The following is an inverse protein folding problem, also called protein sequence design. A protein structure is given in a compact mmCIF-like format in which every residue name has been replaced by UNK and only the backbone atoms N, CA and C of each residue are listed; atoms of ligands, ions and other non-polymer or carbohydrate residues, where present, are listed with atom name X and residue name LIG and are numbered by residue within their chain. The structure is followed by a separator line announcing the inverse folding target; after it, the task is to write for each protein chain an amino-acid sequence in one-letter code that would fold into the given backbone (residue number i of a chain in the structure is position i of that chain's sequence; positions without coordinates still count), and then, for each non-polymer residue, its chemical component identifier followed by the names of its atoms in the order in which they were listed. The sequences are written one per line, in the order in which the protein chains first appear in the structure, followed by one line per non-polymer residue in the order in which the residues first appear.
data_IF_919531742249
#
_entry.id   IF_919531742249
#
_cell.length_a   1.000
_cell.length_b   1.000
_cell.length_c   1.000
_cell.angle_alpha   90.00
_cell.angle_beta   90.00
_cell.angle_gamma   90.00
#
_symmetry.space_group_name_H-M   'P 1'
#
loop_
_entity.id
_entity.type
_entity.pdbx_description
1 polymer ?
#
# COMPACT_ATOMS: atom_id res chain seq x y z
N UNK A 1 24.23 -6.05 21.71
CA UNK A 1 23.36 -6.00 20.54
C UNK A 1 23.90 -4.85 19.83
N UNK A 2 23.61 -3.79 20.14
CA UNK A 2 23.70 -2.14 19.59
C UNK A 2 25.01 -2.19 18.77
N UNK A 3 26.04 -3.12 18.91
CA UNK A 3 27.59 -2.51 18.18
C UNK A 3 27.81 -3.30 17.12
N UNK A 4 27.20 -4.52 17.25
CA UNK A 4 27.16 -5.30 15.96
C UNK A 4 26.15 -4.88 14.89
N UNK A 5 24.92 -4.79 15.22
CA UNK A 5 23.93 -3.48 14.63
C UNK A 5 24.54 -2.71 13.52
N UNK A 6 25.25 -1.90 14.80
CA UNK A 6 26.16 -0.55 14.19
C UNK A 6 27.12 -0.65 12.85
N UNK A 7 27.99 -1.90 12.89
CA UNK A 7 28.78 -2.74 12.26
C UNK A 7 28.01 -3.26 10.81
N UNK A 8 27.39 -3.97 11.11
CA UNK A 8 26.63 -4.79 9.83
C UNK A 8 26.13 -3.32 9.23
N UNK A 9 25.32 -2.43 9.79
CA UNK A 9 24.93 -0.97 8.92
C UNK A 9 26.03 -0.40 7.83
N UNK A 10 26.98 -0.31 8.59
CA UNK A 10 28.51 0.81 8.42
C UNK A 10 28.65 -0.57 7.00
N UNK A 11 29.18 -1.71 7.04
CA UNK A 11 29.58 -2.41 6.10
C UNK A 11 28.42 -2.68 4.93
N UNK A 12 27.21 -2.46 5.45
CA UNK A 12 25.91 -2.26 4.10
C UNK A 12 26.25 -0.97 3.55
N UNK A 13 26.19 0.07 3.81
CA UNK A 13 26.54 1.32 3.62
C UNK A 13 27.98 1.23 2.80
N UNK A 14 29.21 0.93 3.21
CA UNK A 14 30.22 0.56 2.29
C UNK A 14 30.30 0.12 1.23
N UNK A 15 29.32 -1.45 1.33
CA UNK A 15 28.98 -2.19 -0.27
C UNK A 15 27.83 -1.60 -1.12
N UNK A 16 27.15 -0.60 -0.32
CA UNK A 16 26.10 0.47 -1.17
C UNK A 16 27.08 1.14 -1.78
N UNK A 17 28.04 1.77 -1.32
CA UNK A 17 28.97 2.97 -1.68
C UNK A 17 30.19 2.49 -3.13
N UNK A 18 30.46 1.25 -2.80
CA UNK A 18 31.65 0.24 -3.28
C UNK A 18 30.78 -0.39 -4.85
N UNK A 19 29.65 -0.45 -4.44
CA UNK A 19 29.08 -0.84 -5.42
C UNK A 19 28.43 0.54 -6.36
N UNK A 20 27.79 1.40 -6.03
CA UNK A 20 27.79 2.85 -6.22
C UNK A 20 28.93 3.18 -6.92
N UNK A 21 30.22 2.68 -6.93
CA UNK A 21 31.28 3.42 -7.48
C UNK A 21 31.99 2.77 -8.78
N UNK A 22 31.83 1.25 -8.64
CA UNK A 22 32.46 -0.24 -9.51
C UNK A 22 31.22 0.14 -10.59
N UNK A 23 29.93 0.25 -10.45
CA UNK A 23 28.79 0.36 -11.32
C UNK A 23 29.10 2.34 -11.54
N UNK A 24 28.97 2.46 -13.01
CA UNK A 24 28.65 3.59 -13.43
C UNK A 24 27.49 4.29 -13.28
N UNK A 25 26.92 4.58 -11.96
CA UNK A 25 25.64 4.91 -11.68
C UNK A 25 25.37 6.38 -12.37
N UNK A 26 24.61 6.33 -13.58
CA UNK A 26 23.98 7.88 -13.84
C UNK A 26 23.02 8.31 -13.13
N UNK A 27 23.24 9.31 -12.83
CA UNK A 27 22.36 10.26 -11.50
C UNK A 27 20.92 10.85 -12.18
N UNK A 28 19.94 10.36 -11.58
CA UNK A 28 18.66 10.71 -12.13
C UNK A 28 18.24 11.85 -11.02
N UNK A 29 18.14 12.97 -12.32
CA UNK A 29 17.69 14.25 -12.21
C UNK A 29 15.92 14.04 -12.46
N UNK A 30 15.50 14.74 -11.22
CA UNK A 30 14.12 15.44 -10.90
C UNK A 30 13.30 16.51 -11.74
N UNK A 31 12.11 16.42 -12.08
CA UNK A 31 11.88 17.63 -13.43
C UNK A 31 11.85 18.34 -12.35
N UNK A 32 11.32 19.59 -13.36
CA UNK A 32 11.98 21.09 -12.65
C UNK A 32 10.60 21.15 -12.13
N UNK A 33 9.74 20.66 -12.56
CA UNK A 33 7.79 21.37 -11.99
C UNK A 33 7.21 19.85 -11.40
N UNK A 34 8.02 19.62 -10.21
CA UNK A 34 7.51 18.59 -9.21
C UNK A 34 6.25 18.88 -8.85
N UNK A 35 5.68 20.29 -8.91
CA UNK A 35 4.44 20.78 -7.84
C UNK A 35 3.45 20.16 -8.92
N UNK A 36 3.52 20.49 -10.16
CA UNK A 36 2.11 20.10 -11.13
C UNK A 36 2.47 18.89 -11.20
N UNK A 37 3.01 18.24 -11.89
CA UNK A 37 3.54 16.48 -11.74
C UNK A 37 3.02 15.97 -10.72
N UNK A 38 3.25 16.11 -9.44
CA UNK A 38 2.41 15.33 -8.47
C UNK A 38 1.04 15.32 -8.10
N UNK A 39 0.41 16.76 -8.26
CA UNK A 39 -0.70 17.25 -8.12
C UNK A 39 -1.41 16.17 -9.21
N UNK A 40 -0.94 16.45 -10.58
CA UNK A 40 -1.66 15.33 -11.80
C UNK A 40 -1.86 13.83 -11.43
N UNK A 41 -0.55 13.24 -11.27
CA UNK A 41 -0.01 11.87 -10.36
C UNK A 41 -1.11 11.47 -9.07
N UNK A 42 -1.40 12.79 -8.32
CA UNK A 42 -1.95 12.11 -7.01
C UNK A 42 -3.51 12.29 -7.79
N UNK A 43 -4.07 13.15 -8.46
CA UNK A 43 -5.67 13.18 -8.73
C UNK A 43 -5.73 11.56 -10.15
N UNK A 44 -5.08 11.26 -10.77
CA UNK A 44 -4.70 10.14 -11.42
C UNK A 44 -4.72 8.80 -10.27
N UNK A 45 -4.02 8.45 -9.25
CA UNK A 45 -3.85 7.41 -8.36
C UNK A 45 -5.55 7.77 -7.16
N UNK A 46 -5.71 8.73 -7.05
CA UNK A 46 -7.03 8.99 -6.65
C UNK A 46 -8.23 8.29 -7.32
N UNK A 47 -8.35 8.87 -8.23
CA UNK A 47 -9.31 8.03 -9.69
C UNK A 47 -9.31 6.75 -9.57
N UNK A 48 -8.42 6.22 -10.03
CA UNK A 48 -7.83 4.72 -9.89
C UNK A 48 -7.78 4.14 -8.87
N UNK A 49 -7.60 4.56 -7.44
CA UNK A 49 -7.80 3.75 -6.81
C UNK A 49 -9.32 4.03 -5.98
N UNK A 50 -9.83 4.72 -6.17
CA UNK A 50 -11.16 4.78 -5.80
C UNK A 50 -12.13 3.55 -6.74
N UNK A 51 -11.83 3.98 -8.03
CA UNK A 51 -12.49 2.59 -9.05
C UNK A 51 -11.97 1.37 -8.93
N UNK A 52 -11.02 0.90 -8.31
CA UNK A 52 -10.38 -0.14 -7.94
C UNK A 52 -11.13 -0.66 -6.74
N UNK A 53 -11.14 0.13 -5.86
CA UNK A 53 -11.90 -0.34 -4.56
C UNK A 53 -13.41 -0.72 -4.59
N UNK A 54 -13.73 0.23 -5.51
CA UNK A 54 -14.83 -0.65 -5.68
C UNK A 54 -15.52 -1.21 -6.38
N UNK A 55 -14.20 -1.54 -7.88
CA UNK A 55 -14.50 -2.79 -8.49
C UNK A 55 -13.91 -4.49 -7.67
N UNK A 56 -13.29 -3.77 -6.55
CA UNK A 56 -12.77 -5.45 -5.61
C UNK A 56 -14.22 -5.38 -4.87
N UNK A 57 -14.72 -4.71 -4.39
CA UNK A 57 -15.85 -4.53 -3.41
C UNK A 57 -16.76 -5.66 -3.98
N UNK A 58 -17.33 -5.24 -5.19
CA UNK A 58 -18.30 -5.77 -5.95
C UNK A 58 -18.25 -7.30 -5.98
N UNK A 59 -16.76 -7.45 -6.72
CA UNK A 59 -16.06 -9.05 -6.94
C UNK A 59 -16.37 -9.78 -5.09
N UNK A 60 -15.60 -9.09 -4.68
CA UNK A 60 -16.11 -9.77 -3.28
C UNK A 60 -17.26 -10.08 -2.50
N UNK A 61 -18.00 -9.03 -2.61
CA UNK A 61 -19.86 -8.86 -2.14
C UNK A 61 -20.14 -10.22 -3.06
N UNK A 62 -20.08 -10.32 -4.68
CA UNK A 62 -20.72 -11.56 -5.27
C UNK A 62 -20.19 -12.94 -5.12
N UNK A 63 -18.70 -12.92 -5.29
CA UNK A 63 -17.87 -14.42 -4.49
C UNK A 63 -18.06 -14.41 -3.35
N UNK A 64 -18.37 -13.86 -2.20
CA UNK A 64 -18.10 -14.22 -0.36
C UNK A 64 -19.55 -13.77 0.09
N UNK A 65 -19.73 -12.71 -0.22
CA UNK A 65 -21.26 -12.83 0.00
C UNK A 65 -22.45 -13.89 1.09
N UNK A 66 -22.40 -14.82 0.32
CA UNK A 66 -23.36 -16.04 0.44
C UNK A 66 -22.40 -16.57 2.05
N UNK A 67 -21.31 -17.19 2.24
CA UNK A 67 -20.93 -18.02 3.18
C UNK A 67 -20.48 -16.58 4.40
N UNK A 68 -20.90 -15.48 4.63
CA UNK A 68 -20.86 -14.24 5.21
C UNK A 68 -22.26 -14.45 5.46
N UNK A 69 -23.35 -14.05 4.80
CA UNK A 69 -24.88 -14.06 5.18
C UNK A 69 -25.11 -15.56 5.48
N UNK A 70 -25.19 -16.69 5.46
CA UNK A 70 -25.14 -17.72 6.49
C UNK A 70 -24.80 -17.96 7.60
N UNK A 71 -23.11 -17.21 8.00
CA UNK A 71 -22.40 -16.70 9.42
C UNK A 71 -23.71 -15.88 9.92
N UNK A 72 -24.10 -15.09 9.29
CA UNK A 72 -24.74 -13.48 9.83
C UNK A 72 -26.06 -14.11 10.77
N UNK A 73 -27.18 -15.26 9.78
CA UNK A 73 -28.13 -15.93 9.61
C UNK A 73 -27.98 -16.56 11.03
N UNK A 74 -26.56 -17.39 11.29
CA UNK A 74 -26.65 -18.52 12.37
C UNK A 74 -26.36 -17.73 13.22
N UNK A 75 -25.29 -16.39 13.28
CA UNK A 75 -25.51 -15.47 14.77
C UNK A 75 -26.56 -15.00 15.34
N UNK A 76 -27.43 -14.62 14.31
CA UNK A 76 -28.60 -13.83 14.77
C UNK A 76 -29.41 -15.09 15.30
N UNK A 77 -29.57 -16.48 14.90
CA UNK A 77 -30.43 -17.42 15.20
C UNK A 77 -29.81 -17.54 16.46
N UNK A 78 -28.43 -17.85 17.07
CA UNK A 78 -28.12 -18.30 18.11
C UNK A 78 -28.17 -16.95 19.45
N UNK A 79 -28.19 -15.51 18.96
CA UNK A 79 -28.34 -14.95 19.71
C UNK A 79 -29.95 -14.67 20.21
N UNK A 80 -30.53 -15.11 19.19
CA UNK A 80 -32.14 -14.62 19.77
C UNK A 80 -32.53 -16.16 20.76
N UNK A 81 -31.86 -17.15 20.46
CA UNK A 81 -32.06 -18.30 21.32
C UNK A 81 -31.53 -17.96 22.87
N UNK A 82 -30.24 -17.58 22.88
CA UNK A 82 -29.73 -17.14 24.22
C UNK A 82 -30.56 -16.05 25.15
N UNK A 83 -31.52 -15.19 23.98
CA UNK A 83 -32.16 -13.90 24.78
C UNK A 83 -33.74 -15.01 25.13
N UNK A 84 -33.95 -15.69 24.57
CA UNK A 84 -34.90 -16.82 25.33
C UNK A 84 -34.94 -17.60 26.03
N UNK A 85 -33.79 -17.80 26.67
CA UNK A 85 -33.36 -18.88 27.92
C UNK A 85 -33.15 -17.81 28.75
N UNK A 86 -33.69 -17.78 30.12
CA UNK A 86 -33.03 -17.45 31.13
C UNK A 86 -32.29 -17.90 31.87
N UNK A 87 -31.19 -19.43 31.65
CA UNK A 87 -30.40 -19.96 32.36
C UNK A 87 -29.51 -19.68 31.41
N UNK A 88 -28.21 -19.56 31.24
CA UNK A 88 -27.07 -19.31 30.42
C UNK A 88 -26.40 -20.60 30.28
N UNK A 89 -27.12 -21.52 28.98
CA UNK A 89 -26.38 -22.79 28.50
C UNK A 89 -24.66 -22.24 28.12
N UNK A 90 -23.76 -23.07 29.24
CA UNK A 90 -22.32 -22.82 28.33
C UNK A 90 -22.19 -23.19 27.33
N UNK A 91 -22.84 -24.24 26.59
CA UNK A 91 -22.91 -24.78 25.30
C UNK A 91 -22.95 -24.01 24.38
N UNK A 92 -24.05 -23.54 24.69
CA UNK A 92 -25.02 -22.19 23.35
C UNK A 92 -23.50 -20.58 23.29
N UNK A 93 -22.94 -20.35 24.91
CA UNK A 93 -22.00 -19.63 24.87
C UNK A 93 -21.10 -19.89 23.89
N UNK A 94 -20.45 -21.05 24.54
CA UNK A 94 -19.26 -21.55 23.61
C UNK A 94 -19.18 -21.50 22.09
N UNK A 95 -20.59 -21.92 21.39
CA UNK A 95 -20.99 -22.29 19.83
C UNK A 95 -21.26 -20.87 19.55
N UNK A 96 -21.65 -20.06 19.98
CA UNK A 96 -21.55 -18.14 19.48
C UNK A 96 -20.16 -17.91 19.70
N UNK A 97 -19.49 -17.83 21.01
CA UNK A 97 -17.92 -17.67 20.61
C UNK A 97 -17.19 -17.97 19.47
N UNK A 98 -17.49 -19.03 19.02
CA UNK A 98 -16.89 -20.21 17.95
C UNK A 98 -17.30 -19.95 16.74
N UNK A 99 -18.28 -19.43 16.71
CA UNK A 99 -19.12 -18.76 15.50
C UNK A 99 -18.43 -17.63 15.27
N UNK A 100 -18.34 -16.54 16.32
CA UNK A 100 -17.76 -15.06 15.91
C UNK A 100 -16.44 -15.39 15.74
N UNK A 101 -15.96 -16.27 15.96
CA UNK A 101 -14.26 -16.30 16.01
C UNK A 101 -14.06 -16.59 14.26
N UNK A 102 -14.91 -17.35 13.99
CA UNK A 102 -14.64 -17.86 12.12
C UNK A 102 -15.40 -17.14 12.27
N UNK A 103 -16.20 -16.51 12.10
CA UNK A 103 -16.31 -15.32 10.60
C UNK A 103 -15.74 -14.05 11.15
N UNK A 104 -14.59 -14.09 12.04
CA UNK A 104 -13.37 -12.64 12.47
C UNK A 104 -12.39 -13.08 11.30
N UNK A 105 -12.30 -14.78 11.20
CA UNK A 105 -10.95 -15.22 10.75
C UNK A 105 -11.51 -15.34 8.81
N UNK A 106 -12.88 -15.23 8.98
CA UNK A 106 -13.01 -15.39 7.25
C UNK A 106 -12.98 -14.04 6.87
N UNK A 107 -13.31 -13.03 7.96
CA UNK A 107 -13.35 -11.45 7.13
C UNK A 107 -11.48 -11.12 7.23
N UNK A 108 -10.95 -11.51 7.83
CA UNK A 108 -9.29 -11.45 7.91
C UNK A 108 -9.28 -12.15 6.43
N UNK A 109 -9.14 -13.14 6.44
CA UNK A 109 -8.71 -14.09 5.03
C UNK A 109 -9.37 -13.05 3.66
N UNK A 110 -10.49 -12.54 4.00
CA UNK A 110 -11.48 -12.14 2.66
C UNK A 110 -10.40 -10.60 2.11
N UNK A 111 -9.75 -10.03 3.76
CA UNK A 111 -9.20 -9.00 3.64
C UNK A 111 -7.95 -8.88 3.24
N UNK A 112 -7.01 -10.22 3.62
CA UNK A 112 -5.76 -10.41 2.89
C UNK A 112 -6.02 -10.82 1.25
N UNK A 113 -7.14 -11.59 0.98
CA UNK A 113 -7.31 -11.60 -0.82
C UNK A 113 -7.68 -10.69 -1.02
N UNK A 114 -8.55 -9.49 -0.78
CA UNK A 114 -8.54 -8.29 -1.63
C UNK A 114 -7.29 -7.43 -1.48
N UNK A 115 -6.51 -7.44 -0.99
CA UNK A 115 -5.44 -6.80 -0.91
C UNK A 115 -4.04 -7.25 -1.46
N UNK A 116 -4.30 -9.05 -1.78
CA UNK A 116 -3.33 -9.14 -3.17
C UNK A 116 -3.87 -9.04 -4.57
N UNK A 117 -5.25 -9.24 -4.55
CA UNK A 117 -5.45 -8.93 -5.66
C UNK A 117 -5.72 -7.02 -6.02
N UNK A 118 -5.82 -6.28 -4.85
CA UNK A 118 -5.62 -5.03 -5.33
C UNK A 118 -4.10 -5.13 -5.77
N UNK A 119 -3.31 -5.43 -5.22
CA UNK A 119 -1.97 -5.17 -5.55
C UNK A 119 -1.39 -6.01 -6.75
N UNK A 120 -2.07 -6.96 -7.38
CA UNK A 120 -1.88 -7.94 -8.54
C UNK A 120 -2.40 -6.49 -9.63
N UNK A 121 -3.63 -5.98 -9.56
CA UNK A 121 -4.29 -5.31 -10.34
C UNK A 121 -3.18 -3.90 -10.04
N UNK A 122 -2.77 -3.37 -9.52
CA UNK A 122 -2.03 -2.18 -8.94
C UNK A 122 -0.24 -2.11 -9.75
N UNK A 123 0.16 -3.49 -9.73
CA UNK A 123 1.50 -3.59 -10.68
C UNK A 123 1.04 -3.81 -12.38
N UNK A 124 -0.38 -5.22 -12.42
CA UNK A 124 -0.53 -4.73 -14.03
C UNK A 124 -0.64 -3.45 -14.32
N UNK A 125 -1.58 -2.67 -13.62
CA UNK A 125 -1.99 -1.20 -14.39
C UNK A 125 -0.51 -0.36 -14.00
N UNK A 126 0.35 -1.11 -13.30
CA UNK A 126 1.65 -0.11 -13.39
C UNK A 126 2.90 -0.18 -14.98
N UNK A 127 3.03 -1.72 -14.63
CA UNK A 127 3.37 -2.45 -16.12
C UNK A 127 2.75 -1.72 -17.22
N UNK A 128 1.52 -2.02 -17.38
CA UNK A 128 0.83 -2.37 -18.85
C UNK A 128 0.17 -0.87 -19.21
N UNK A 129 -0.34 -0.23 -18.53
CA UNK A 129 -0.79 0.87 -18.71
C UNK A 129 0.06 2.32 -18.29
N UNK A 130 1.16 2.11 -17.81
CA UNK A 130 1.89 3.16 -17.49
C UNK A 130 1.77 4.19 -16.48
N UNK A 131 1.28 3.70 -15.50
CA UNK A 131 0.75 4.41 -14.21
C UNK A 131 2.26 4.03 -13.63
N UNK A 132 3.34 5.05 -13.75
CA UNK A 132 4.33 4.93 -13.27
C UNK A 132 4.52 6.55 -11.84
N UNK A 133 4.62 5.64 -10.28
CA UNK A 133 5.26 7.26 -9.80
C UNK A 133 6.54 7.98 -10.23
N UNK A 134 7.77 6.75 -10.49
CA UNK A 134 9.09 7.38 -10.10
C UNK A 134 9.32 7.83 -11.44
N UNK A 135 9.16 7.12 -12.53
CA UNK A 135 9.54 7.63 -13.79
C UNK A 135 8.97 9.07 -14.30
N UNK A 136 7.71 9.25 -13.57
CA UNK A 136 6.86 10.81 -14.24
C UNK A 136 7.48 11.61 -13.47
N UNK A 137 8.43 11.46 -12.02
CA UNK A 137 8.96 12.03 -11.20
C UNK A 137 10.37 12.67 -11.99
N UNK A 138 10.91 11.78 -12.60
CA UNK A 138 12.46 11.69 -13.17
C UNK A 138 12.43 12.48 -14.76
N UNK A 139 13.45 12.94 -14.71
CA UNK A 139 13.60 13.17 -16.32
C UNK A 139 13.68 12.23 -17.19
N UNK A 140 13.20 12.46 -18.44
CA UNK A 140 13.30 11.28 -19.12
C UNK A 140 14.82 10.73 -20.12
N UNK A 141 15.39 11.97 -19.77
CA UNK A 141 16.80 12.43 -20.43
C UNK A 141 17.95 11.58 -19.10
N UNK A 142 17.72 11.43 -17.83
CA UNK A 142 18.02 11.03 -16.93
C UNK A 142 18.01 9.18 -17.24
N UNK A 143 16.53 9.17 -17.73
CA UNK A 143 16.22 7.44 -18.14
C UNK A 143 17.15 7.28 -19.11
N UNK A 144 17.07 7.70 -19.92
CA UNK A 144 18.07 7.24 -21.52
C UNK A 144 19.57 7.09 -21.19
N UNK A 145 20.15 7.68 -20.27
CA UNK A 145 21.51 7.93 -19.32
C UNK A 145 21.84 6.75 -18.71
N UNK A 146 20.55 5.64 -18.02
CA UNK A 146 20.83 4.46 -17.09
C UNK A 146 21.14 3.34 -17.70
N UNK A 147 22.02 2.82 -17.40
CA UNK A 147 22.57 0.86 -18.46
C UNK A 147 21.46 0.12 -18.22
N UNK A 148 21.30 -0.62 -18.69
CA UNK A 148 20.30 -1.42 -18.74
C UNK A 148 19.58 -2.28 -17.24
N UNK A 149 20.68 -2.55 -17.01
CA UNK A 149 20.34 -3.22 -15.45
C UNK A 149 19.95 -2.37 -14.07
N UNK A 150 20.44 -1.12 -14.36
CA UNK A 150 19.89 -0.06 -13.86
C UNK A 150 18.69 0.62 -14.24
N UNK A 151 18.62 0.90 -15.34
CA UNK A 151 17.16 0.97 -15.85
C UNK A 151 15.96 -0.19 -15.49
N UNK A 152 16.57 -1.61 -15.29
CA UNK A 152 15.10 -2.73 -15.13
C UNK A 152 15.28 -2.55 -13.65
N UNK A 153 16.02 -2.33 -12.97
CA UNK A 153 16.17 -2.34 -11.27
C UNK A 153 15.03 -1.04 -11.36
N UNK A 154 15.21 0.29 -11.63
CA UNK A 154 14.52 1.12 -11.60
C UNK A 154 12.76 1.07 -12.18
N UNK A 155 12.72 0.43 -12.75
CA UNK A 155 11.15 -0.14 -13.48
C UNK A 155 10.66 -0.72 -12.81
N UNK A 156 11.42 -1.98 -12.53
CA UNK A 156 10.91 -3.14 -11.26
C UNK A 156 10.44 -2.62 -10.13
N UNK A 157 11.29 -1.41 -9.47
CA UNK A 157 10.99 -1.03 -8.22
C UNK A 157 10.06 -0.11 -8.27
N UNK A 158 9.85 1.16 -9.46
CA UNK A 158 8.77 1.84 -9.84
C UNK A 158 7.38 0.84 -10.33
N UNK A 159 7.28 0.63 -10.91
CA UNK A 159 5.80 -1.00 -11.04
C UNK A 159 5.59 -1.39 -9.12
N UNK A 160 6.79 -1.71 -9.08
CA UNK A 160 6.28 -2.50 -7.16
C UNK A 160 6.09 -1.21 -6.24
N UNK A 161 6.80 -0.77 -6.20
CA UNK A 161 6.02 1.18 -5.43
C UNK A 161 4.60 1.60 -6.28
N UNK A 162 4.33 1.45 -7.43
CA UNK A 162 3.45 2.16 -8.05
C UNK A 162 1.88 1.26 -7.79
N UNK A 163 2.34 -0.02 -7.99
CA UNK A 163 1.25 -1.33 -7.22
C UNK A 163 1.00 -1.18 -6.34
N UNK A 164 1.57 -1.44 -5.49
CA UNK A 164 1.37 -0.77 -3.91
C UNK A 164 0.67 0.16 -3.21
N UNK A 165 1.12 1.20 -4.17
CA UNK A 165 0.46 2.30 -3.90
C UNK A 165 -1.28 2.79 -3.94
N UNK A 166 -1.53 1.97 -5.03
CA UNK A 166 -2.83 1.73 -5.47
C UNK A 166 -3.36 0.81 -4.73
N UNK A 167 -2.43 -0.56 -4.57
CA UNK A 167 -3.38 -1.61 -3.44
C UNK A 167 -3.59 -0.89 -2.49
N UNK A 168 -2.49 0.01 -1.66
CA UNK A 168 -3.25 0.47 -0.88
C UNK A 168 -4.10 1.34 -0.07
N UNK A 169 -5.22 1.47 -1.24
CA UNK A 169 -6.19 2.11 -0.64
C UNK A 169 -6.11 3.30 -0.54
N UNK A 170 -7.29 3.61 0.30
CA UNK A 170 -7.72 5.12 1.12
C UNK A 170 -6.47 5.31 1.85
N UNK A 171 -5.90 4.14 2.64
CA UNK A 171 -4.94 4.30 4.00
C UNK A 171 -3.78 4.67 2.95
N UNK A 172 -3.51 4.03 2.17
CA UNK A 172 -2.26 4.47 1.36
C UNK A 172 -1.94 5.90 0.46
N UNK A 173 -3.38 6.19 0.48
CA UNK A 173 -3.50 7.69 -0.44
C UNK A 173 -3.52 9.00 1.30
N UNK A 174 -3.73 8.29 2.34
CA UNK A 174 -4.01 8.90 3.61
C UNK A 174 -2.69 9.36 4.03
N UNK A 175 -1.36 8.12 4.05
CA UNK A 175 -0.17 7.95 4.54
C UNK A 175 0.51 8.95 3.17
N UNK A 176 0.26 9.15 1.97
CA UNK A 176 1.05 10.02 1.32
C UNK A 176 0.77 11.26 1.57
N UNK A 177 -0.31 11.89 1.98
CA UNK A 177 -1.42 13.46 2.20
C UNK A 177 0.26 13.59 3.38
N UNK A 178 -0.46 12.94 4.13
CA UNK A 178 0.66 13.10 5.30
C UNK A 178 2.26 13.20 5.39
N UNK A 179 2.64 12.55 4.91
CA UNK A 179 4.57 12.88 4.25
C UNK A 179 4.12 14.14 3.68
N UNK A 180 3.30 14.37 2.09
CA UNK A 180 3.50 15.96 1.61
C UNK A 180 3.20 16.42 2.89
N UNK A 181 2.48 16.41 3.29
CA UNK A 181 1.95 17.59 4.29
C UNK A 181 3.10 17.89 5.25
N UNK A 182 3.98 17.16 5.58
CA UNK A 182 5.42 16.86 6.62
C UNK A 182 6.08 17.45 5.94
N UNK A 183 6.55 17.28 4.67
CA UNK A 183 7.16 17.90 3.92
C UNK A 183 7.04 19.61 3.37
N UNK A 184 5.55 20.52 3.21
CA UNK A 184 5.32 21.34 3.14
C UNK A 184 5.54 22.14 4.53
N UNK A 185 5.09 21.44 5.33
CA UNK A 185 5.44 21.96 7.15
C UNK A 185 6.84 22.30 7.38
N UNK A 186 7.31 21.42 6.79
CA UNK A 186 9.08 21.60 6.72
C UNK A 186 9.92 22.35 6.12
N UNK A 187 9.06 22.77 4.58
CA UNK A 187 10.01 23.52 4.38
C UNK A 187 9.47 24.78 4.48
N UNK A 188 8.01 24.87 4.96
CA UNK A 188 7.98 26.31 5.50
C UNK A 188 8.17 27.07 6.57
N UNK A 189 8.60 25.30 7.70
CA UNK A 189 9.59 25.97 8.84
C UNK A 189 11.34 26.54 8.07
N UNK A 190 12.06 26.21 7.62
CA UNK A 190 13.20 26.87 6.90
C UNK A 190 13.38 27.84 6.68
N UNK A 191 12.24 28.29 5.61
CA UNK A 191 12.05 29.20 5.27
C UNK A 191 11.55 30.65 5.90
N UNK A 192 11.42 30.38 7.42
CA UNK A 192 11.07 30.72 8.49
C UNK A 192 12.61 31.21 9.66
N UNK A 193 13.26 30.34 9.12
CA UNK A 193 14.30 30.30 10.10
C UNK A 193 15.50 31.25 9.51
N UNK A 194 15.39 31.16 7.75
CA UNK A 194 16.51 31.77 6.97
C UNK A 194 16.28 33.17 6.80
N UNK A 195 15.08 33.59 7.53
CA UNK A 195 14.76 35.37 7.79
C UNK A 195 15.13 35.79 8.86
N UNK A 196 16.01 35.19 9.81
CA UNK A 196 16.59 35.68 10.91
C UNK A 196 17.84 35.62 10.76
#
# INVERSE_FOLDING_TARGET
MMNTFKKALLVFLIIIVVLGSVLSLSTVEFRKDLGATVTGLLLAFITVTVLMERALDVFLTTWRAERSEEMDEQLTALNQQAAKQDEEHPEQLLKLENLRKEKRQYRAKTRIIAMWSSLCIGIILSGLAGLRTLEHLVTQQSLAQLEDMQLFIFKAFDIFLTGGLIAGGSDGIHKVMEMLRQFFETGTQRLKYSKK
#
